data_IF_595966379380
#
_entry.id   IF_595966379380
#
_cell.length_a   1.000
_cell.length_b   1.000
_cell.length_c   1.000
_cell.angle_alpha   90.00
_cell.angle_beta   90.00
_cell.angle_gamma   90.00
#
_symmetry.space_group_name_H-M   'P 1'
#
loop_
_entity.id
_entity.type
_entity.pdbx_description
1 polymer ?
#
# COMPACT_ATOMS: atom_id res chain seq x y z
N UNK A 1 -12.72 -27.52 18.21
CA UNK A 1 -12.17 -26.33 18.07
C UNK A 1 -11.00 -25.48 18.41
N UNK A 2 -10.74 -25.55 16.44
CA UNK A 2 -9.74 -25.12 16.21
C UNK A 2 -9.57 -23.50 15.40
N UNK A 3 -9.35 -23.28 16.08
CA UNK A 3 -8.93 -21.73 15.66
C UNK A 3 -7.43 -21.16 16.36
N UNK A 4 -6.46 -21.90 15.72
CA UNK A 4 -5.01 -21.17 16.01
C UNK A 4 -5.14 -20.02 15.43
N UNK A 5 -5.10 -18.84 15.60
CA UNK A 5 -4.91 -17.55 15.67
C UNK A 5 -3.31 -17.36 15.31
N UNK A 6 -2.62 -18.20 14.55
CA UNK A 6 -1.10 -18.11 14.72
C UNK A 6 -0.65 -16.59 14.01
N UNK A 7 -0.60 -15.69 14.98
CA UNK A 7 0.10 -14.68 13.96
C UNK A 7 0.96 -14.23 13.98
N UNK A 8 1.85 -15.48 13.05
CA UNK A 8 2.94 -15.34 12.39
C UNK A 8 3.87 -14.54 11.86
N UNK A 9 3.01 -13.37 11.24
CA UNK A 9 2.64 -12.76 10.14
C UNK A 9 1.85 -11.60 10.49
N UNK A 10 2.34 -10.35 10.50
CA UNK A 10 1.39 -9.13 10.16
C UNK A 10 0.79 -8.53 9.40
N UNK A 11 0.35 -8.17 8.35
CA UNK A 11 -0.01 -7.58 6.90
C UNK A 11 -1.07 -6.18 7.44
N UNK A 12 0.04 -5.11 6.99
CA UNK A 12 -0.41 -3.58 7.08
C UNK A 12 -0.50 -3.15 5.69
N UNK A 13 -1.32 -1.75 5.41
CA UNK A 13 -1.11 -0.89 4.66
C UNK A 13 -0.68 0.51 5.46
N UNK A 14 -1.58 1.66 5.16
CA UNK A 14 -1.89 2.62 6.21
C UNK A 14 -0.60 3.81 5.42
N UNK A 15 0.49 3.52 5.25
CA UNK A 15 1.82 4.25 5.14
C UNK A 15 1.82 4.16 3.68
N UNK A 16 2.62 4.97 3.22
CA UNK A 16 2.65 4.99 1.87
C UNK A 16 4.55 4.29 1.58
N UNK A 17 4.63 3.13 1.16
CA UNK A 17 6.41 2.99 0.76
C UNK A 17 6.64 3.30 -0.55
N UNK A 18 7.83 3.52 -1.17
CA UNK A 18 8.35 3.56 -2.16
C UNK A 18 8.33 2.27 -3.20
N UNK A 19 8.55 1.34 -2.77
CA UNK A 19 8.47 0.15 -3.68
C UNK A 19 7.26 -0.23 -3.31
N UNK A 20 6.12 0.56 -2.95
CA UNK A 20 4.86 0.14 -2.34
C UNK A 20 4.50 -1.09 -1.67
N UNK A 21 6.09 -1.90 -0.85
CA UNK A 21 6.33 -2.61 0.34
C UNK A 21 7.09 -2.63 1.01
N UNK A 22 6.92 -2.81 2.03
CA UNK A 22 8.28 -3.22 3.21
C UNK A 22 8.28 -4.22 4.21
N UNK A 23 9.30 -4.42 4.24
CA UNK A 23 9.15 -6.14 5.51
C UNK A 23 9.75 -5.26 6.28
N UNK A 24 9.29 -5.30 7.60
CA UNK A 24 9.86 -4.90 8.88
C UNK A 24 9.55 -5.72 10.08
N UNK A 25 10.32 -5.86 11.28
CA UNK A 25 9.72 -6.62 12.71
C UNK A 25 10.32 -7.75 12.52
N UNK A 26 11.78 -8.13 11.33
CA UNK A 26 12.16 -9.15 11.34
C UNK A 26 11.39 -10.59 10.33
N UNK A 27 10.60 -9.72 9.73
CA UNK A 27 9.95 -10.80 8.87
C UNK A 27 8.48 -10.85 9.16
N UNK A 28 8.24 -10.43 10.20
CA UNK A 28 6.64 -10.22 10.81
C UNK A 28 5.78 -9.39 10.66
N UNK A 29 6.33 -8.42 10.16
CA UNK A 29 5.70 -7.15 9.61
C UNK A 29 5.78 -6.97 8.37
N UNK A 30 4.77 -6.62 7.20
CA UNK A 30 4.70 -6.06 6.34
C UNK A 30 3.64 -5.43 5.54
N UNK A 31 4.79 -4.06 5.32
CA UNK A 31 3.72 -3.35 4.65
C UNK A 31 3.43 -3.06 3.31
N UNK A 32 2.31 -2.80 3.01
CA UNK A 32 1.70 -3.10 1.59
C UNK A 32 1.11 -1.92 1.16
N UNK A 33 1.14 -1.18 0.32
CA UNK A 33 0.43 0.07 -0.18
C UNK A 33 0.45 0.19 -1.75
N UNK A 34 -0.99 0.20 -1.73
CA UNK A 34 -1.41 -0.12 -3.13
C UNK A 34 -1.50 0.94 -4.48
N UNK A 35 -1.54 1.98 -3.98
CA UNK A 35 -1.96 3.55 -4.82
C UNK A 35 -0.29 4.17 -5.28
N UNK A 36 0.00 3.62 -6.53
CA UNK A 36 0.77 4.11 -7.23
C UNK A 36 0.97 5.92 -7.47
N UNK A 37 2.12 6.60 -7.36
CA UNK A 37 2.21 7.76 -7.36
C UNK A 37 0.88 8.40 -6.30
N UNK A 38 1.02 8.14 -5.19
CA UNK A 38 0.21 8.85 -4.32
C UNK A 38 0.25 10.41 -4.51
N UNK A 39 -1.30 10.61 -4.24
CA UNK A 39 -1.86 12.10 -4.42
C UNK A 39 -0.97 12.75 -5.62
N UNK A 40 -0.68 12.25 -6.72
CA UNK A 40 -0.03 12.42 -8.31
C UNK A 40 1.78 13.32 -7.44
N UNK A 41 1.91 13.02 -6.56
CA UNK A 41 2.88 14.07 -6.00
C UNK A 41 3.87 12.82 -6.13
N UNK A 42 3.55 11.77 -4.91
CA UNK A 42 4.89 11.17 -4.46
C UNK A 42 5.83 10.03 -5.36
N UNK A 43 5.47 9.95 -6.64
CA UNK A 43 6.09 8.90 -7.59
C UNK A 43 6.25 7.39 -6.82
N UNK A 44 5.90 7.11 -5.77
CA UNK A 44 6.06 5.68 -5.54
C UNK A 44 5.43 4.58 -6.30
N UNK A 45 5.87 3.71 -6.28
CA UNK A 45 5.23 2.41 -7.16
C UNK A 45 3.94 1.60 -5.78
N UNK A 46 2.92 0.84 -6.24
CA UNK A 46 2.18 0.54 -5.83
C UNK A 46 2.61 -0.96 -5.62
N UNK A 47 1.98 -2.18 -4.77
CA UNK A 47 2.49 -3.50 -4.71
C UNK A 47 1.10 -4.44 -4.02
N UNK A 48 1.15 -5.20 -4.71
CA UNK A 48 0.04 -6.52 -4.53
C UNK A 48 0.57 -7.24 -3.80
N UNK A 49 -0.10 -7.94 -2.74
CA UNK A 49 0.50 -9.07 -1.87
C UNK A 49 -0.53 -10.14 -1.94
N UNK A 50 0.12 -11.12 -2.61
CA UNK A 50 -0.66 -12.44 -2.97
C UNK A 50 -0.53 -13.64 -1.72
N UNK A 51 -0.79 -14.13 -0.99
CA UNK A 51 -0.73 -15.43 0.45
C UNK A 51 -1.38 -16.81 -0.45
N UNK A 52 -0.19 -17.87 -0.04
CA UNK A 52 -0.44 -18.70 -0.53
C UNK A 52 -0.60 -19.73 0.43
N UNK A 53 -1.13 -20.95 0.05
CA UNK A 53 -1.33 -22.12 1.63
C UNK A 53 0.24 -22.53 2.57
N UNK A 54 1.29 -22.38 1.58
CA UNK A 54 2.41 -22.45 1.71
C UNK A 54 3.45 -21.13 2.37
N UNK A 55 2.80 -20.04 2.38
CA UNK A 55 2.68 -18.42 2.87
C UNK A 55 4.72 -18.30 1.73
N UNK A 56 4.76 -18.72 0.50
CA UNK A 56 5.17 -17.78 -0.51
C UNK A 56 4.81 -16.45 -1.02
N UNK A 57 5.74 -15.56 0.21
CA UNK A 57 4.82 -14.15 -0.12
C UNK A 57 5.51 -13.84 -1.76
N UNK A 58 4.65 -13.55 -2.78
CA UNK A 58 4.82 -12.94 -3.93
C UNK A 58 4.19 -11.66 -3.83
N UNK A 59 5.31 -11.03 -3.77
CA UNK A 59 5.31 -9.36 -3.91
C UNK A 59 5.08 -9.02 -5.81
N UNK A 60 4.30 -8.13 -6.29
CA UNK A 60 4.09 -7.62 -7.53
C UNK A 60 4.10 -6.05 -7.40
N UNK A 61 4.86 -5.88 -7.94
CA UNK A 61 5.49 -4.09 -7.84
C UNK A 61 4.47 -3.55 -8.96
N UNK A 62 3.83 -2.48 -9.20
CA UNK A 62 3.25 -1.57 -10.21
C UNK A 62 3.33 -0.28 -10.17
N UNK A 63 3.78 -0.08 -11.41
CA UNK A 63 3.55 1.51 -11.74
C UNK A 63 2.65 2.45 -12.12
N UNK A 64 2.13 3.89 -11.76
CA UNK A 64 0.57 4.68 -12.19
C UNK A 64 1.06 4.74 -13.02
N UNK A 65 -0.62 4.74 -13.88
CA UNK A 65 -1.19 4.74 -15.27
C UNK A 65 -1.53 6.55 -15.51
N UNK A 66 -1.70 6.47 -16.78
CA UNK A 66 -2.36 7.90 -16.66
C UNK A 66 -3.82 8.11 -16.47
N UNK A 67 -4.03 9.20 -15.94
CA UNK A 67 -6.14 9.27 -15.36
C UNK A 67 -6.24 10.75 -16.37
N UNK A 68 -7.86 11.04 -16.06
CA UNK A 68 -8.04 12.51 -16.58
C UNK A 68 -7.84 13.44 -15.60
N UNK A 69 -7.78 14.46 -15.87
CA UNK A 69 -6.86 15.76 -15.87
C UNK A 69 -8.26 16.08 -14.44
N UNK A 70 -7.88 15.52 -12.96
CA UNK A 70 -8.96 15.91 -12.15
C UNK A 70 -7.65 15.97 -10.44
N UNK A 71 -7.90 16.98 -10.27
CA UNK A 71 -6.46 16.98 -9.22
C UNK A 71 -6.97 16.21 -8.21
N UNK A 72 -6.42 15.38 -7.42
CA UNK A 72 -6.30 15.65 -5.82
C UNK A 72 -7.14 16.39 -4.59
N UNK A 73 -7.73 15.80 -4.27
CA UNK A 73 -8.89 16.02 -3.54
C UNK A 73 -9.33 17.21 -3.65
N UNK A 74 -9.92 17.26 -5.48
CA UNK A 74 -11.10 18.62 -5.95
C UNK A 74 -12.00 19.05 -5.07
N UNK A 75 -12.81 17.63 -4.74
CA UNK A 75 -13.65 17.22 -3.78
C UNK A 75 -13.50 17.45 -2.50
N UNK A 76 -12.47 17.82 -1.94
CA UNK A 76 -12.11 18.00 -0.78
C UNK A 76 -12.55 19.29 0.00
N UNK A 77 -12.52 19.14 1.36
CA UNK A 77 -12.87 20.66 2.08
C UNK A 77 -11.90 21.88 1.52
N UNK A 78 -12.18 22.84 1.17
CA UNK A 78 -11.65 23.97 0.83
C UNK A 78 -10.29 24.15 1.84
N UNK A 79 -10.41 23.70 3.29
CA UNK A 79 -9.37 24.26 4.03
C UNK A 79 -8.58 23.47 3.71
N UNK A 80 -8.62 22.11 3.58
CA UNK A 80 -7.14 20.82 2.96
C UNK A 80 -6.74 21.33 1.52
N UNK A 81 -7.56 21.90 0.86
CA UNK A 81 -7.00 22.06 -0.51
C UNK A 81 -6.09 23.55 -0.34
N UNK A 82 -6.00 24.11 0.46
CA UNK A 82 -5.54 25.26 0.38
C UNK A 82 -3.88 24.79 0.91
N UNK A 83 -3.86 23.46 1.49
CA UNK A 83 -2.08 23.11 1.81
C UNK A 83 -1.57 21.75 1.26
N UNK A 84 -2.51 21.41 -0.25
CA UNK A 84 -2.08 20.35 -1.34
C UNK A 84 -1.53 20.95 -2.52
#
# INVERSE_FOLDING_TARGET
MHMACLTDLVVRSHEVKDEGYEIEHDGKLITVFSAPNYCDQMGNKGALFVLKPQIEAKHCPFSAVPHPDVKPMAYANNFLRMFS
#
